data_IF_855855675524
#
_entry.id   IF_855855675524
#
_cell.length_a   1.000
_cell.length_b   1.000
_cell.length_c   1.000
_cell.angle_alpha   90.00
_cell.angle_beta   90.00
_cell.angle_gamma   90.00
#
_symmetry.space_group_name_H-M   'P 1'
#
loop_
_entity.id
_entity.type
_entity.pdbx_description
1 polymer ?
#
# COMPACT_ATOMS: atom_id res chain seq x y z
N UNK A 1 -27.72 -4.95 4.11
CA UNK A 1 -26.78 -5.04 5.16
C UNK A 1 -27.15 -5.86 6.13
N UNK A 2 -26.34 -6.57 6.62
CA UNK A 2 -26.37 -7.04 7.97
C UNK A 2 -26.68 -6.17 9.27
N UNK A 3 -27.89 -6.78 10.08
CA UNK A 3 -28.19 -5.20 11.08
C UNK A 3 -27.12 -6.05 12.68
N UNK A 4 -26.00 -6.35 12.28
CA UNK A 4 -25.46 -6.74 13.17
C UNK A 4 -25.01 -5.53 14.37
N UNK A 5 -25.06 -4.58 14.35
CA UNK A 5 -25.21 -3.45 15.68
C UNK A 5 -26.41 -2.70 16.35
N UNK A 6 -27.63 -3.63 16.18
CA UNK A 6 -28.68 -4.20 17.14
C UNK A 6 -28.99 -5.30 17.65
N UNK A 7 -29.23 -5.49 19.17
CA UNK A 7 -29.46 -6.66 19.72
C UNK A 7 -30.69 -6.94 19.58
N UNK A 8 -31.33 -7.92 19.69
CA UNK A 8 -32.56 -8.88 19.46
C UNK A 8 -33.55 -7.74 20.38
N UNK A 9 -33.25 -7.08 20.67
CA UNK A 9 -34.31 -5.84 21.16
C UNK A 9 -34.46 -5.10 20.41
N UNK A 10 -33.96 -5.00 19.67
CA UNK A 10 -33.34 -3.57 18.67
C UNK A 10 -32.77 -2.57 19.02
N UNK A 11 -31.88 -2.92 20.43
CA UNK A 11 -31.13 -1.78 20.50
C UNK A 11 -29.77 -1.71 20.10
N UNK A 12 -28.93 -0.42 20.10
CA UNK A 12 -27.83 -0.47 19.56
C UNK A 12 -27.34 -1.16 20.23
N UNK A 13 -26.36 -2.03 19.81
CA UNK A 13 -25.08 -2.63 20.33
C UNK A 13 -23.69 -2.78 19.29
N UNK A 14 -22.35 -2.42 20.41
CA UNK A 14 -21.21 -2.79 19.82
C UNK A 14 -21.59 -3.80 19.60
N UNK A 15 -20.95 -4.20 18.33
CA UNK A 15 -20.11 -5.49 17.42
C UNK A 15 -19.03 -6.00 18.08
N UNK A 16 -19.16 -7.46 18.84
CA UNK A 16 -18.16 -8.29 19.54
C UNK A 16 -17.75 -8.55 18.16
N UNK A 17 -16.36 -8.14 17.70
CA UNK A 17 -15.75 -8.29 16.69
C UNK A 17 -14.32 -9.89 17.09
N UNK A 18 -14.24 -10.00 18.24
CA UNK A 18 -13.97 -11.10 18.56
C UNK A 18 -14.20 -12.54 18.31
N UNK A 19 -15.75 -12.78 17.74
CA UNK A 19 -16.21 -14.04 17.62
C UNK A 19 -15.76 -13.97 15.75
N UNK A 20 -15.45 -12.78 14.86
CA UNK A 20 -15.75 -12.87 13.76
C UNK A 20 -13.98 -13.34 13.58
N UNK A 21 -14.24 -14.22 12.46
CA UNK A 21 -12.75 -14.51 11.52
C UNK A 21 -12.29 -13.53 11.28
N UNK A 22 -10.67 -13.12 11.27
CA UNK A 22 -10.00 -11.95 10.80
C UNK A 22 -10.01 -12.54 9.37
N UNK A 23 -10.16 -11.44 8.41
CA UNK A 23 -10.04 -11.54 6.99
C UNK A 23 -8.67 -11.00 6.75
N UNK A 24 -7.99 -11.61 6.05
CA UNK A 24 -6.95 -11.19 5.08
C UNK A 24 -7.09 -10.61 3.85
N UNK A 25 -6.63 -9.04 3.88
CA UNK A 25 -6.77 -8.66 2.46
C UNK A 25 -5.83 -8.13 1.53
N UNK A 26 -5.74 -8.13 0.68
CA UNK A 26 -4.81 -7.87 -0.01
C UNK A 26 -5.11 -6.87 -1.21
N UNK A 27 -4.23 -5.81 -0.83
CA UNK A 27 -4.54 -4.79 -2.22
C UNK A 27 -2.97 -4.47 -2.99
N UNK A 28 -2.90 -4.73 -4.40
CA UNK A 28 -1.56 -4.51 -5.32
C UNK A 28 -2.54 -2.90 -6.36
N UNK A 29 -1.06 -1.96 -6.24
CA UNK A 29 -1.37 -1.33 -6.69
C UNK A 29 -0.20 -1.12 -7.97
N UNK A 30 -0.26 -0.73 -9.28
CA UNK A 30 1.09 -0.33 -10.02
C UNK A 30 1.40 1.05 -10.75
N UNK A 31 2.22 1.46 -10.85
CA UNK A 31 2.53 2.88 -11.48
C UNK A 31 3.77 2.57 -12.54
N UNK A 32 3.94 3.68 -13.45
CA UNK A 32 4.55 3.60 -14.22
C UNK A 32 5.57 5.32 -14.29
N UNK A 33 6.60 5.11 -14.25
CA UNK A 33 7.37 6.45 -14.31
C UNK A 33 8.32 6.44 -15.86
N UNK A 34 8.50 7.66 -16.42
CA UNK A 34 9.22 7.53 -17.08
C UNK A 34 10.28 8.97 -16.95
N UNK A 35 11.43 8.73 -17.92
CA UNK A 35 12.39 9.47 -17.57
C UNK A 35 12.95 9.86 -18.39
N UNK A 36 14.30 10.81 -19.03
CA UNK A 36 15.13 10.52 -19.60
C UNK A 36 16.41 9.70 -19.74
N UNK A 37 17.13 9.31 -21.07
CA UNK A 37 17.26 7.86 -20.92
C UNK A 37 18.80 8.39 -20.22
N UNK A 38 19.39 9.36 -19.58
CA UNK A 38 20.41 9.95 -19.39
C UNK A 38 20.40 9.71 -17.68
N UNK A 39 19.25 10.24 -17.24
CA UNK A 39 18.41 9.69 -15.82
C UNK A 39 18.20 8.52 -15.61
N UNK A 40 17.11 7.69 -16.34
CA UNK A 40 17.39 6.06 -16.30
C UNK A 40 19.07 5.52 -16.41
N UNK A 41 19.84 5.83 -17.06
CA UNK A 41 21.20 4.80 -16.63
C UNK A 41 21.90 5.31 -15.60
N UNK A 42 21.63 6.52 -15.14
CA UNK A 42 22.49 6.81 -13.99
C UNK A 42 21.71 5.94 -12.97
N UNK A 43 20.29 5.85 -13.12
CA UNK A 43 19.52 5.04 -12.18
C UNK A 43 20.00 3.34 -12.18
N UNK A 44 20.80 2.98 -12.94
CA UNK A 44 20.58 1.44 -13.27
C UNK A 44 22.17 1.57 -13.42
N UNK A 45 22.98 2.17 -13.37
CA UNK A 45 24.46 2.13 -12.97
C UNK A 45 24.77 2.68 -11.73
N UNK A 46 23.40 2.96 -10.95
CA UNK A 46 23.66 3.65 -9.14
C UNK A 46 24.78 4.79 -9.04
N UNK A 47 25.04 5.78 -9.96
CA UNK A 47 26.01 6.70 -10.01
C UNK A 47 25.13 7.96 -9.76
N UNK A 48 23.59 8.41 -8.89
CA UNK A 48 23.13 9.23 -8.96
C UNK A 48 23.73 10.10 -7.69
N UNK A 49 23.79 11.54 -7.45
CA UNK A 49 24.87 11.76 -6.57
C UNK A 49 23.76 11.90 -4.94
N UNK A 50 22.57 11.85 -5.17
CA UNK A 50 21.74 11.40 -3.49
C UNK A 50 21.51 10.14 -3.66
N UNK A 51 22.82 9.19 -4.23
CA UNK A 51 22.90 7.56 -3.65
C UNK A 51 21.42 6.75 -4.35
N UNK A 52 21.07 5.50 -3.60
CA UNK A 52 20.65 4.76 -4.38
C UNK A 52 18.95 5.16 -4.86
N UNK A 53 18.59 5.08 -5.75
CA UNK A 53 17.11 6.15 -5.78
C UNK A 53 16.02 4.35 -5.60
N UNK A 54 16.26 3.46 -5.93
CA UNK A 54 15.54 2.26 -6.11
C UNK A 54 15.13 2.03 -5.05
N UNK A 55 16.04 2.27 -4.22
CA UNK A 55 15.88 1.64 -2.28
C UNK A 55 14.79 2.37 -1.76
N UNK A 56 15.58 4.33 -2.48
CA UNK A 56 14.82 5.55 -1.22
C UNK A 56 13.23 5.19 -2.03
N UNK A 57 12.98 4.44 -3.49
CA UNK A 57 11.79 4.35 -4.01
C UNK A 57 10.84 3.39 -2.92
N UNK A 58 11.60 2.20 -2.55
CA UNK A 58 11.08 1.15 -2.00
C UNK A 58 10.71 1.93 -0.45
N UNK A 59 11.05 2.60 0.08
CA UNK A 59 11.38 2.94 1.29
C UNK A 59 9.76 4.17 1.41
N UNK A 60 10.00 4.74 0.14
CA UNK A 60 8.73 5.53 0.35
C UNK A 60 7.67 5.02 0.17
N UNK A 61 7.44 4.16 -0.50
CA UNK A 61 6.77 2.98 -1.30
C UNK A 61 5.34 2.50 0.52
N UNK A 62 6.45 2.01 1.64
CA UNK A 62 5.90 1.57 2.47
C UNK A 62 5.95 2.65 3.31
N UNK A 63 6.07 3.61 3.28
CA UNK A 63 5.79 5.25 3.80
C UNK A 63 4.47 5.13 3.47
N UNK A 64 4.38 5.37 2.35
CA UNK A 64 3.25 5.91 1.84
C UNK A 64 2.06 5.07 1.85
N UNK A 65 2.46 3.71 2.54
CA UNK A 65 1.41 2.79 2.63
C UNK A 65 0.85 3.13 3.78
N UNK A 66 1.63 3.20 4.71
CA UNK A 66 1.68 3.29 5.93
C UNK A 66 0.86 4.61 6.74
N UNK A 67 0.89 5.52 5.90
CA UNK A 67 0.46 7.08 6.00
C UNK A 67 -0.98 6.95 5.15
N UNK A 68 -1.67 5.68 4.50
CA UNK A 68 -3.02 5.98 3.80
C UNK A 68 -4.06 6.20 4.97
N UNK A 69 -4.38 6.59 5.70
CA UNK A 69 -5.11 6.27 6.80
C UNK A 69 -5.09 8.21 7.09
N UNK A 70 -3.86 8.77 7.24
CA UNK A 70 -3.85 9.95 7.47
C UNK A 70 -4.02 10.82 6.25
N UNK A 71 -3.82 10.20 4.78
CA UNK A 71 -4.41 10.83 3.53
C UNK A 71 -5.73 10.94 2.64
N UNK A 72 -5.88 9.74 3.13
CA UNK A 72 -7.74 9.43 2.56
C UNK A 72 -8.40 9.71 3.92
N UNK A 73 -9.33 10.46 3.39
CA UNK A 73 -10.09 11.12 5.05
C UNK A 73 -11.22 9.62 5.17
N UNK A 74 -11.32 9.10 4.60
CA UNK A 74 -12.20 7.74 5.25
C UNK A 74 -12.15 6.65 5.51
N UNK A 75 -10.34 6.46 5.78
CA UNK A 75 -10.06 5.21 5.36
C UNK A 75 -9.58 5.28 7.04
N UNK A 76 -10.28 4.17 7.95
CA UNK A 76 -9.52 4.28 9.28
C UNK A 76 -8.13 3.82 9.61
N UNK A 77 -7.74 3.63 10.61
CA UNK A 77 -5.87 3.53 10.85
C UNK A 77 -5.88 1.68 10.50
N UNK A 78 -5.37 1.45 9.77
CA UNK A 78 -5.17 -0.80 9.47
C UNK A 78 -4.26 -0.90 9.66
N UNK A 79 -4.21 -2.14 10.41
CA UNK A 79 -3.58 -3.35 10.71
C UNK A 79 -2.59 -3.91 9.51
N UNK A 80 -1.65 -3.08 9.46
CA UNK A 80 -0.88 -3.85 8.12
C UNK A 80 -0.56 -5.01 8.81
N UNK A 81 -0.11 -5.84 7.59
CA UNK A 81 0.65 -7.54 8.55
C UNK A 81 2.02 -7.31 7.35
N UNK A 82 2.32 -6.81 6.12
CA UNK A 82 3.17 -7.03 5.22
C UNK A 82 3.13 -5.67 4.09
N UNK A 83 3.91 -5.50 3.48
CA UNK A 83 4.06 -4.05 2.53
C UNK A 83 5.23 -5.02 1.98
N UNK A 84 5.12 -4.70 0.78
CA UNK A 84 5.57 -5.23 -0.40
C UNK A 84 6.38 -4.24 -1.82
N UNK A 85 7.23 -3.93 -2.28
CA UNK A 85 7.22 -3.17 -3.45
C UNK A 85 8.37 -3.74 -4.28
N UNK A 86 7.86 -3.97 -5.36
CA UNK A 86 8.25 -4.67 -6.42
C UNK A 86 9.04 -3.67 -7.28
N UNK A 87 10.14 -3.68 -8.41
CA UNK A 87 10.52 -2.60 -8.80
C UNK A 87 10.91 -3.09 -10.24
N UNK A 88 10.04 -2.98 -11.81
CA UNK A 88 10.54 -3.25 -12.49
C UNK A 88 11.19 -2.50 -13.77
N UNK A 89 12.31 -3.10 -14.13
CA UNK A 89 13.13 -2.18 -15.13
C UNK A 89 12.01 -2.02 -16.60
N UNK A 90 12.10 -0.72 -17.09
CA UNK A 90 10.88 -0.43 -18.27
C UNK A 90 12.14 -0.08 -19.26
N UNK A 91 13.16 -0.58 -20.31
CA UNK A 91 14.67 0.38 -20.59
C UNK A 91 13.61 1.14 -21.78
N UNK A 92 12.56 0.42 -22.43
CA UNK A 92 11.95 1.15 -23.36
C UNK A 92 10.98 2.31 -23.27
N UNK A 93 10.51 2.72 -21.79
CA UNK A 93 10.39 3.73 -21.86
C UNK A 93 10.96 5.12 -21.77
N UNK A 94 12.35 5.24 -21.61
CA UNK A 94 12.78 4.49 -20.11
C UNK A 94 12.28 4.88 -19.12
N UNK A 95 12.10 3.96 -17.64
CA UNK A 95 11.72 4.08 -16.81
C UNK A 95 11.41 2.69 -15.56
N UNK A 96 10.45 2.86 -14.90
CA UNK A 96 10.28 1.62 -13.96
C UNK A 96 8.44 1.80 -13.75
N UNK A 97 8.55 0.44 -13.38
CA UNK A 97 6.96 0.43 -13.54
C UNK A 97 7.31 -0.24 -11.59
N UNK A 98 6.39 0.41 -10.90
CA UNK A 98 6.53 -0.15 -9.19
C UNK A 98 5.22 -0.76 -9.03
N UNK A 99 5.13 -1.81 -8.58
CA UNK A 99 4.18 -2.57 -8.04
C UNK A 99 4.24 -2.87 -6.08
N UNK A 100 3.14 -2.13 -5.66
CA UNK A 100 3.10 -2.15 -4.36
C UNK A 100 2.31 -3.27 -3.94
N UNK A 101 1.98 -3.88 -2.95
CA UNK A 101 1.20 -5.10 -2.26
C UNK A 101 1.05 -4.50 -0.91
N UNK A 102 0.07 -4.29 -0.48
CA UNK A 102 -0.33 -4.03 1.09
C UNK A 102 -1.19 -4.88 1.54
N UNK A 103 -0.34 -6.20 2.15
CA UNK A 103 -1.58 -6.68 3.10
C UNK A 103 -2.12 -6.50 4.26
N UNK A 104 -3.79 -6.75 4.97
CA UNK A 104 -3.66 -6.69 6.15
C UNK A 104 -4.35 -7.82 6.64
N UNK A 105 -4.42 -7.60 7.99
CA UNK A 105 -5.35 -8.83 8.81
C UNK A 105 -6.44 -7.56 9.39
N UNK A 106 -8.02 -8.29 9.56
CA UNK A 106 -9.12 -7.43 10.28
C UNK A 106 -10.28 -7.32 9.29
N UNK A 107 -10.71 -6.34 9.85
CA UNK A 107 -12.16 -5.36 8.83
C UNK A 107 -11.47 -4.10 8.59
N UNK A 108 -11.36 -3.62 7.05
CA UNK A 108 -11.83 -2.66 7.14
C UNK A 108 -13.32 -2.26 6.60
N UNK A 109 -13.51 -0.56 7.21
CA UNK A 109 -14.87 -0.03 6.60
C UNK A 109 -14.95 0.08 5.19
#
# INVERSE_FOLDING_TARGET
MNLTHLDENDRPKMVDVSDKSETKRIAIASGEITMSQDAFDAIISNTTKKGPVLQTAVVAAIMGVKKTSDLIPMCHPLLLSGINCDIEEKPELPGFKLIVTAKLNGQTG
#
